data_IF_126779177184
#
_entry.id   IF_126779177184
#
_cell.length_a   1.000
_cell.length_b   1.000
_cell.length_c   1.000
_cell.angle_alpha   90.00
_cell.angle_beta   90.00
_cell.angle_gamma   90.00
#
_symmetry.space_group_name_H-M   'P 1'
#
loop_
_entity.id
_entity.type
_entity.pdbx_description
1 polymer ?
#
# COMPACT_ATOMS: atom_id res chain seq x y z
N UNK A 1 17.72 3.31 11.26
CA UNK A 1 17.64 4.22 10.81
C UNK A 1 16.95 3.97 9.57
N UNK A 2 15.40 4.03 9.68
CA UNK A 2 15.05 4.35 8.00
C UNK A 2 15.36 5.18 6.68
N UNK A 3 15.21 4.44 5.56
CA UNK A 3 15.93 4.97 4.87
C UNK A 3 14.78 5.93 4.11
N UNK A 4 15.22 7.26 3.65
CA UNK A 4 14.62 8.96 3.61
C UNK A 4 13.77 8.34 1.87
N UNK A 5 13.23 8.53 1.84
CA UNK A 5 11.70 8.60 0.90
C UNK A 5 11.74 9.53 -0.42
N UNK A 6 12.57 9.62 -1.55
CA UNK A 6 12.73 10.94 -1.91
C UNK A 6 11.41 10.73 -3.18
N UNK A 7 10.22 11.12 -3.27
CA UNK A 7 9.16 11.14 -4.37
C UNK A 7 9.93 12.53 -5.06
N UNK A 8 10.34 11.93 -6.19
CA UNK A 8 10.23 12.88 -7.43
C UNK A 8 9.20 12.82 -8.39
N UNK A 9 8.35 13.58 -8.31
CA UNK A 9 7.49 14.64 -9.41
C UNK A 9 8.73 14.48 -10.35
N UNK A 10 8.07 13.97 -11.39
CA UNK A 10 8.97 14.48 -12.77
C UNK A 10 7.93 15.80 -13.91
N UNK A 11 8.58 17.10 -13.41
CA UNK A 11 7.53 17.89 -14.05
C UNK A 11 7.61 17.85 -15.83
N UNK A 12 6.66 18.76 -15.91
CA UNK A 12 6.73 18.42 -17.80
C UNK A 12 7.81 18.94 -18.26
N UNK A 13 8.87 20.17 -17.25
CA UNK A 13 9.92 20.95 -18.20
C UNK A 13 11.58 19.73 -17.78
N UNK A 14 11.29 18.56 -17.34
CA UNK A 14 12.43 17.58 -17.43
C UNK A 14 12.17 16.34 -18.03
N UNK A 15 11.02 16.06 -18.54
CA UNK A 15 10.63 15.19 -19.87
C UNK A 15 11.62 15.26 -20.95
N UNK A 16 13.05 15.93 -21.23
CA UNK A 16 13.74 16.06 -22.08
C UNK A 16 13.66 14.47 -23.23
N UNK A 17 13.93 14.82 -24.51
CA UNK A 17 14.16 13.38 -24.93
C UNK A 17 15.10 12.94 -24.82
N UNK A 18 15.59 12.84 -23.95
CA UNK A 18 16.84 11.83 -23.17
C UNK A 18 16.19 10.88 -22.17
N UNK A 19 15.12 11.64 -21.50
CA UNK A 19 14.39 10.82 -20.23
C UNK A 19 13.70 10.21 -21.10
N UNK A 20 13.00 10.26 -21.92
CA UNK A 20 12.08 9.46 -22.89
C UNK A 20 13.11 8.29 -23.49
N UNK A 21 14.03 8.48 -23.81
CA UNK A 21 15.16 7.91 -24.24
C UNK A 21 15.69 6.56 -22.99
N UNK A 22 16.06 7.42 -22.14
CA UNK A 22 16.26 6.56 -21.01
C UNK A 22 15.30 5.45 -20.25
N UNK A 23 14.04 6.24 -20.36
CA UNK A 23 12.37 5.71 -20.17
C UNK A 23 12.45 4.17 -21.26
N UNK A 24 12.86 4.29 -22.52
CA UNK A 24 12.67 3.18 -23.80
C UNK A 24 13.79 2.23 -23.43
N UNK A 25 15.02 3.09 -22.64
CA UNK A 25 16.37 1.65 -22.59
C UNK A 25 15.57 1.12 -21.50
N UNK A 26 15.20 1.57 -20.63
CA UNK A 26 14.50 1.32 -19.34
C UNK A 26 13.43 0.20 -19.47
N UNK A 27 12.75 0.08 -20.24
CA UNK A 27 11.32 -1.00 -21.08
C UNK A 27 11.71 -1.94 -21.63
N UNK A 28 12.58 -1.37 -23.38
CA UNK A 28 13.30 -2.84 -23.88
C UNK A 28 13.98 -3.80 -23.28
N UNK A 29 14.49 -3.40 -21.71
CA UNK A 29 15.54 -4.08 -20.94
C UNK A 29 15.04 -4.75 -19.64
N UNK A 30 13.55 -3.93 -19.28
CA UNK A 30 13.05 -4.34 -17.92
C UNK A 30 11.64 -4.36 -17.83
N UNK A 31 10.85 -4.94 -18.74
CA UNK A 31 9.26 -5.02 -18.33
C UNK A 31 9.04 -5.74 -16.74
N UNK A 32 10.45 -5.75 -15.91
CA UNK A 32 10.00 -6.00 -14.79
C UNK A 32 10.11 -5.29 -13.74
N UNK A 33 10.67 -3.72 -14.22
CA UNK A 33 10.37 -2.70 -13.63
C UNK A 33 9.06 -2.10 -13.19
N UNK A 34 8.30 -2.43 -14.38
CA UNK A 34 6.30 -2.03 -13.75
C UNK A 34 6.59 -2.05 -12.35
N UNK A 35 5.74 -1.71 -11.44
CA UNK A 35 5.13 -1.97 -10.00
C UNK A 35 4.36 -1.04 -9.56
N UNK A 36 3.76 -1.43 -8.44
CA UNK A 36 2.59 -0.06 -7.79
C UNK A 36 3.14 0.21 -6.23
N UNK A 37 2.24 1.18 -5.86
CA UNK A 37 2.96 1.80 -4.97
C UNK A 37 1.42 1.96 -4.03
N UNK A 38 1.29 2.16 -3.14
CA UNK A 38 -0.22 3.13 -2.48
C UNK A 38 -0.05 3.43 -1.55
N UNK A 39 -0.17 5.17 -1.81
CA UNK A 39 -0.13 6.52 -1.33
C UNK A 39 -1.05 7.46 -1.11
N UNK A 40 -1.01 8.43 0.04
CA UNK A 40 -1.91 9.19 0.56
C UNK A 40 -2.27 9.95 -0.81
N UNK A 41 -3.68 9.70 -1.52
CA UNK A 41 -4.25 10.68 -2.53
C UNK A 41 -3.79 12.32 -2.19
N UNK A 42 -3.83 13.01 -1.01
CA UNK A 42 -3.22 14.27 -0.90
C UNK A 42 -2.14 14.74 -0.53
N UNK A 43 -1.05 13.76 -0.80
CA UNK A 43 0.25 13.74 -1.02
C UNK A 43 1.03 13.37 -2.87
N UNK A 44 -0.17 13.00 -3.96
CA UNK A 44 0.33 12.88 -5.29
C UNK A 44 -0.20 14.29 -5.79
N UNK A 45 0.18 15.04 -6.72
CA UNK A 45 -0.10 16.47 -7.12
C UNK A 45 -0.15 15.97 -8.63
N UNK A 46 -1.12 16.75 -8.98
CA UNK A 46 -1.36 16.27 -10.35
C UNK A 46 -1.78 14.95 -10.72
N UNK A 47 -2.49 14.29 -9.61
CA UNK A 47 -2.16 12.93 -9.97
C UNK A 47 -3.38 12.36 -11.68
N UNK A 48 -4.39 13.44 -11.92
CA UNK A 48 -4.95 13.13 -12.99
C UNK A 48 -4.26 12.62 -14.24
N UNK A 49 -2.90 13.08 -14.04
CA UNK A 49 -1.89 13.61 -15.47
C UNK A 49 -1.01 12.00 -15.39
N UNK A 50 -1.11 11.07 -13.86
CA UNK A 50 -0.61 9.79 -14.14
C UNK A 50 -1.26 8.65 -14.17
N UNK A 51 -0.87 8.06 -14.80
CA UNK A 51 -1.73 6.49 -14.42
C UNK A 51 -1.82 5.87 -13.61
N UNK A 52 -3.07 6.05 -12.35
CA UNK A 52 -3.15 5.46 -11.26
C UNK A 52 -4.87 5.00 -11.44
N UNK A 53 -5.03 4.66 -9.80
CA UNK A 53 -6.60 4.27 -9.88
C UNK A 53 -6.74 4.51 -7.85
N UNK A 54 -8.26 4.85 -7.61
CA UNK A 54 -8.34 5.25 -6.38
C UNK A 54 -8.79 4.17 -5.71
N UNK A 55 -8.74 3.99 -4.21
CA UNK A 55 -9.03 2.86 -3.33
C UNK A 55 -9.22 4.37 -2.07
N UNK A 56 -10.68 4.73 -2.07
CA UNK A 56 -10.68 5.59 -0.83
C UNK A 56 -10.23 6.75 -0.88
N UNK A 57 -9.59 7.30 0.80
CA UNK A 57 -8.63 8.25 0.44
C UNK A 57 -7.28 7.92 0.00
N UNK A 58 -7.06 7.03 -0.35
CA UNK A 58 -5.58 6.18 -0.88
C UNK A 58 -5.36 6.23 -2.77
N UNK A 59 -4.40 6.49 -2.74
CA UNK A 59 -3.74 6.44 -4.48
C UNK A 59 -3.37 5.25 -4.73
N UNK A 60 -3.42 4.48 -5.85
CA UNK A 60 -2.77 3.21 -6.45
C UNK A 60 -1.80 3.61 -7.40
N UNK A 61 -0.69 4.08 -7.18
CA UNK A 61 0.05 4.73 -8.36
C UNK A 61 1.22 3.75 -9.21
N UNK A 62 0.70 3.26 -10.34
CA UNK A 62 1.93 2.72 -11.11
C UNK A 62 3.24 3.35 -11.60
N UNK A 63 3.79 2.76 -11.63
CA UNK A 63 5.43 3.13 -11.98
C UNK A 63 6.60 2.36 -12.07
N UNK A 64 7.22 3.12 -12.60
CA UNK A 64 8.56 2.10 -12.63
C UNK A 64 9.62 2.57 -11.44
N UNK A 65 9.98 1.52 -10.69
CA UNK A 65 10.70 0.97 -9.36
C UNK A 65 12.14 0.44 -9.31
N UNK A 66 13.47 1.47 -9.16
CA UNK A 66 14.12 0.85 -9.01
C UNK A 66 14.83 0.90 -7.52
N UNK A 67 16.13 0.44 -7.27
CA UNK A 67 16.70 -0.03 -6.13
C UNK A 67 18.48 0.66 -6.67
N UNK A 68 18.47 1.44 -5.64
CA UNK A 68 20.11 2.08 -5.74
C UNK A 68 20.73 0.75 -4.56
N UNK A 69 21.68 0.00 -5.23
CA UNK A 69 22.50 -1.40 -4.82
C UNK A 69 23.42 -0.27 -3.24
N UNK A 70 23.60 1.20 -2.94
CA UNK A 70 24.48 1.39 -2.16
C UNK A 70 23.18 2.73 -1.25
N UNK A 71 22.56 1.65 -0.44
CA UNK A 71 21.85 2.06 0.79
C UNK A 71 20.07 2.33 0.60
N UNK A 72 19.85 1.28 0.01
CA UNK A 72 18.40 0.86 -0.20
C UNK A 72 17.49 2.14 -0.20
N UNK A 73 18.09 3.02 -1.15
CA UNK A 73 16.94 3.89 -1.98
C UNK A 73 16.18 3.87 -2.58
N UNK A 74 14.68 3.59 -2.63
CA UNK A 74 13.78 3.17 -3.76
C UNK A 74 13.76 4.61 -4.09
N UNK A 75 13.93 4.58 -5.80
CA UNK A 75 13.44 6.01 -6.92
C UNK A 75 11.86 4.85 -7.24
N UNK A 76 10.99 6.15 -7.42
CA UNK A 76 9.66 6.15 -7.89
C UNK A 76 9.77 7.09 -8.81
N UNK A 77 9.14 6.09 -10.07
CA UNK A 77 8.93 7.24 -11.30
C UNK A 77 7.55 7.05 -12.21
N UNK A 78 6.68 8.12 -11.54
CA UNK A 78 5.52 7.89 -11.51
C UNK A 78 4.79 7.84 -13.51
N UNK A 79 4.28 7.15 -13.95
CA UNK A 79 3.77 7.05 -15.30
C UNK A 79 2.75 7.95 -15.50
N UNK A 80 3.45 8.99 -16.72
CA UNK A 80 2.82 9.88 -17.32
C UNK A 80 1.62 9.34 -17.61
N UNK A 81 0.39 9.76 -18.22
CA UNK A 81 -0.88 9.03 -19.04
C UNK A 81 -0.27 9.59 -20.19
N UNK A 82 -0.02 10.50 -20.69
CA UNK A 82 0.55 10.95 -22.20
C UNK A 82 2.19 10.50 -23.19
N UNK A 83 2.26 9.58 -22.10
CA UNK A 83 3.93 8.98 -22.14
C UNK A 83 3.28 6.84 -22.72
N UNK A 84 1.67 6.88 -22.27
CA UNK A 84 1.87 5.51 -22.72
C UNK A 84 1.65 4.96 -24.24
N UNK A 85 0.86 5.48 -25.19
CA UNK A 85 1.86 5.68 -26.45
C UNK A 85 3.02 5.62 -27.13
N UNK A 86 3.66 6.08 -26.51
CA UNK A 86 5.15 6.72 -26.70
C UNK A 86 5.80 5.27 -26.29
N UNK A 87 5.60 4.35 -25.20
CA UNK A 87 6.05 3.48 -24.63
C UNK A 87 5.54 1.89 -25.18
N UNK A 88 4.26 2.40 -26.22
CA UNK A 88 3.77 1.00 -27.08
C UNK A 88 2.71 0.25 -26.01
N UNK A 89 2.03 0.72 -24.61
CA UNK A 89 1.42 0.34 -23.70
C UNK A 89 0.25 0.64 -23.35
N UNK A 90 -0.90 0.26 -23.51
CA UNK A 90 -1.88 0.55 -22.40
C UNK A 90 -2.12 0.63 -21.35
N UNK A 91 -3.25 1.49 -21.04
CA UNK A 91 -3.20 1.69 -19.48
C UNK A 91 -3.67 0.50 -18.47
N UNK A 92 -4.80 -0.26 -18.96
CA UNK A 92 -4.77 -1.74 -18.91
C UNK A 92 -3.89 -2.46 -18.62
N UNK A 93 -3.09 -3.02 -19.86
CA UNK A 93 -1.60 -3.69 -19.97
C UNK A 93 -0.68 -2.95 -18.66
N UNK A 94 -0.41 -2.18 -18.65
CA UNK A 94 0.75 -1.14 -17.41
C UNK A 94 -0.19 -2.17 -16.29
N UNK A 95 -1.18 -1.48 -15.41
CA UNK A 95 -1.92 -1.62 -14.10
C UNK A 95 -1.68 -3.72 -14.26
N UNK A 96 -1.47 -4.33 -15.15
CA UNK A 96 -1.89 -5.68 -14.99
C UNK A 96 -0.33 -6.10 -14.63
N UNK A 97 0.40 -5.70 -15.81
CA UNK A 97 2.02 -5.81 -15.69
C UNK A 97 2.18 -5.35 -14.44
N UNK A 98 1.89 -4.48 -13.61
CA UNK A 98 2.52 -4.09 -11.99
C UNK A 98 1.83 -4.41 -11.28
N UNK A 99 0.64 -4.95 -11.51
CA UNK A 99 0.08 -5.68 -10.28
C UNK A 99 0.91 -7.90 -10.07
N UNK A 100 1.27 -8.34 -11.59
CA UNK A 100 1.71 -9.08 -11.55
C UNK A 100 3.23 -9.39 -10.98
N UNK A 101 4.00 -8.20 -11.63
CA UNK A 101 5.50 -8.07 -11.12
C UNK A 101 5.55 -7.61 -9.63
N UNK A 102 4.78 -6.96 -8.92
CA UNK A 102 5.07 -6.53 -7.44
C UNK A 102 4.66 -7.92 -6.96
N UNK A 103 3.71 -8.89 -7.50
CA UNK A 103 3.41 -9.99 -6.27
C UNK A 103 4.56 -11.18 -6.49
N UNK A 104 4.51 -11.03 -7.56
CA UNK A 104 6.05 -11.84 -7.88
C UNK A 104 7.26 -11.75 -6.97
N UNK A 105 7.98 -10.06 -7.14
CA UNK A 105 9.02 -9.85 -6.79
C UNK A 105 8.67 -9.23 -4.84
N UNK A 106 7.56 -9.06 -4.67
CA UNK A 106 7.48 -9.05 -3.62
C UNK A 106 5.93 -9.71 -2.62
N UNK A 107 5.95 -10.67 -2.61
CA UNK A 107 4.78 -11.49 -1.85
C UNK A 107 4.31 -11.30 -0.98
N UNK A 108 3.12 -10.84 -0.68
CA UNK A 108 2.70 -10.58 0.61
C UNK A 108 2.72 -11.58 2.28
N UNK A 109 2.79 -10.72 3.25
CA UNK A 109 3.18 -11.57 4.61
C UNK A 109 2.45 -10.88 5.63
N UNK A 110 1.39 -11.71 5.63
CA UNK A 110 0.44 -11.44 6.79
C UNK A 110 1.05 -12.31 8.34
N UNK A 111 1.45 -11.99 9.49
CA UNK A 111 1.29 -12.26 10.52
C UNK A 111 0.79 -11.86 11.66
N UNK A 112 1.42 -12.86 13.05
CA UNK A 112 0.49 -12.00 14.17
C UNK A 112 1.15 -10.72 14.58
N UNK A 113 1.18 -9.40 14.95
CA UNK A 113 1.92 -8.59 15.52
C UNK A 113 2.81 -9.23 16.37
N UNK A 114 3.14 -10.01 17.18
CA UNK A 114 3.92 -10.82 18.37
C UNK A 114 4.78 -11.55 17.79
N UNK A 115 4.70 -12.45 16.36
CA UNK A 115 5.58 -13.09 15.25
C UNK A 115 6.46 -11.87 14.42
N UNK A 116 5.71 -10.72 14.11
CA UNK A 116 6.26 -9.67 13.23
C UNK A 116 7.22 -9.02 14.07
N UNK A 117 6.99 -8.62 15.35
CA UNK A 117 8.05 -8.00 16.43
C UNK A 117 8.82 -8.91 16.90
N UNK A 118 8.67 -10.36 17.00
CA UNK A 118 9.61 -11.04 17.34
C UNK A 118 10.76 -11.48 16.16
N UNK A 119 10.26 -11.64 14.88
CA UNK A 119 10.91 -11.63 13.52
C UNK A 119 12.19 -9.99 13.50
N UNK A 120 11.63 -9.38 13.62
CA UNK A 120 12.31 -7.91 13.45
C UNK A 120 13.73 -8.08 14.71
N UNK A 121 13.03 -8.26 15.81
CA UNK A 121 14.11 -8.00 16.75
C UNK A 121 14.78 -9.27 17.61
N UNK A 122 14.70 -10.56 16.52
CA UNK A 122 15.08 -11.70 16.63
C UNK A 122 14.96 -12.03 18.31
N UNK A 123 13.22 -11.96 18.46
CA UNK A 123 12.90 -12.53 19.79
C UNK A 123 12.28 -14.04 19.52
N UNK A 124 12.07 -15.00 20.78
CA UNK A 124 11.06 -15.82 20.86
C UNK A 124 9.89 -15.55 20.75
N UNK A 125 8.84 -15.76 19.44
CA UNK A 125 7.54 -15.11 19.81
C UNK A 125 6.76 -15.65 20.90
N UNK A 126 7.41 -16.88 21.74
CA UNK A 126 6.42 -17.90 22.75
C UNK A 126 5.84 -16.05 23.75
N UNK A 127 4.36 -16.33 23.91
CA UNK A 127 4.00 -14.62 25.10
C UNK A 127 3.82 -13.73 24.48
N UNK A 128 3.98 -13.50 22.99
CA UNK A 128 3.98 -12.13 21.94
C UNK A 128 2.87 -12.21 21.23
N UNK A 129 1.89 -13.31 20.85
CA UNK A 129 0.83 -13.20 19.98
C UNK A 129 -0.19 -13.62 20.86
N UNK A 130 -0.44 -13.00 22.53
CA UNK A 130 -2.14 -12.87 22.74
C UNK A 130 -2.89 -11.45 22.91
N UNK A 131 -1.75 -10.86 21.71
CA UNK A 131 -3.18 -9.41 20.99
C UNK A 131 -3.16 -9.89 19.84
N UNK A 132 -4.70 -10.03 19.74
CA UNK A 132 -5.12 -10.00 17.83
C UNK A 132 -5.06 -9.48 16.97
N UNK A 133 -3.93 -8.57 17.32
CA UNK A 133 -3.70 -7.88 16.02
C UNK A 133 -2.63 -8.48 14.99
N UNK A 134 -3.00 -8.40 13.55
CA UNK A 134 -2.26 -8.71 12.60
C UNK A 134 -1.31 -7.69 11.71
N UNK A 135 0.14 -7.79 11.25
CA UNK A 135 0.81 -7.05 10.47
C UNK A 135 0.38 -7.86 9.19
N UNK A 136 -0.07 -6.86 8.30
CA UNK A 136 -0.07 -7.09 6.39
C UNK A 136 1.02 -5.93 5.77
N UNK A 137 1.94 -6.74 5.36
CA UNK A 137 3.06 -6.03 4.21
C UNK A 137 3.41 -6.75 3.32
N UNK A 138 4.91 -6.56 2.90
CA UNK A 138 5.53 -7.42 1.68
C UNK A 138 6.38 -8.46 2.29
N UNK A 139 7.22 -9.17 1.49
CA UNK A 139 8.21 -9.92 1.74
C UNK A 139 9.80 -8.95 2.02
N UNK A 140 9.99 -7.57 1.73
CA UNK A 140 10.93 -7.04 1.98
C UNK A 140 10.39 -5.82 3.01
N UNK A 141 9.24 -5.54 3.72
CA UNK A 141 8.72 -4.69 4.18
C UNK A 141 8.61 -3.08 3.33
N UNK A 142 9.08 -3.00 2.44
CA UNK A 142 8.72 -2.24 1.24
C UNK A 142 7.53 -1.75 1.15
N UNK A 143 6.92 -0.25 0.91
CA UNK A 143 5.78 -0.03 0.46
C UNK A 143 4.29 -1.38 0.44
N UNK A 144 4.82 -1.94 1.97
CA UNK A 144 3.99 -2.86 1.77
C UNK A 144 2.02 -2.71 2.11
N UNK A 145 1.62 -0.97 2.20
CA UNK A 145 0.11 -0.84 1.92
C UNK A 145 -0.43 -1.43 0.56
N UNK A 146 0.66 -1.61 -0.34
CA UNK A 146 0.39 -2.64 -1.95
C UNK A 146 -0.65 -3.54 -1.41
N UNK A 147 -0.40 -3.96 -0.60
CA UNK A 147 -1.01 -5.36 -0.38
C UNK A 147 -2.49 -5.73 -0.82
N UNK A 148 -3.04 -4.13 -0.84
CA UNK A 148 -4.26 -3.73 -0.86
C UNK A 148 -4.71 -4.49 -2.20
N UNK A 149 -4.11 -3.87 -2.96
CA UNK A 149 -4.30 -4.30 -4.38
C UNK A 149 -3.54 -5.93 -4.81
N UNK A 150 -3.56 -6.54 -3.95
CA UNK A 150 -3.16 -7.97 -4.59
C UNK A 150 -4.36 -9.16 -4.21
N UNK A 151 -4.99 -9.74 -5.76
CA UNK A 151 -6.34 -10.29 -5.58
C UNK A 151 -6.66 -10.95 -4.93
N UNK A 152 -5.94 -12.12 -3.99
CA UNK A 152 -6.05 -13.03 -2.72
C UNK A 152 -6.12 -11.91 -1.37
N UNK A 153 -5.68 -10.93 -1.46
CA UNK A 153 -5.20 -10.15 0.08
C UNK A 153 -6.05 -10.10 1.17
N UNK A 154 -7.37 -9.60 0.62
CA UNK A 154 -8.74 -9.43 1.22
C UNK A 154 -9.21 -10.65 2.04
N UNK A 155 -9.41 -12.42 1.02
CA UNK A 155 -9.71 -13.30 1.86
C UNK A 155 -8.85 -14.19 2.35
N UNK A 156 -7.60 -13.95 1.84
CA UNK A 156 -6.52 -14.72 2.85
C UNK A 156 -6.52 -13.92 4.58
N UNK A 157 -6.11 -12.53 4.36
CA UNK A 157 -6.26 -11.93 5.41
C UNK A 157 -7.73 -12.02 6.45
N UNK A 158 -8.89 -12.51 5.90
CA UNK A 158 -9.83 -12.98 6.69
C UNK A 158 -9.35 -14.09 7.03
N UNK A 159 -9.34 -15.12 6.70
CA UNK A 159 -8.81 -16.11 6.93
C UNK A 159 -7.80 -16.60 8.08
N UNK A 160 -6.98 -15.50 7.76
CA UNK A 160 -5.71 -15.36 9.27
C UNK A 160 -6.37 -14.69 10.59
N UNK A 161 -7.45 -13.52 10.00
CA UNK A 161 -7.82 -13.07 11.32
C UNK A 161 -9.23 -13.51 11.98
N UNK A 162 -10.20 -14.39 11.05
CA UNK A 162 -10.76 -15.44 11.31
C UNK A 162 -12.26 -14.85 11.49
N UNK A 163 -12.31 -14.02 9.97
CA UNK A 163 -14.21 -13.17 10.05
C UNK A 163 -13.64 -12.10 9.10
N UNK A 164 -14.50 -10.85 9.90
CA UNK A 164 -14.41 -9.48 9.33
C UNK A 164 -13.50 -8.76 10.25
N UNK A 165 -12.74 -7.81 9.63
CA UNK A 165 -11.69 -6.86 9.99
C UNK A 165 -11.60 -5.89 9.85
N UNK A 166 -10.78 -4.53 10.51
CA UNK A 166 -10.93 -3.55 10.52
C UNK A 166 -9.38 -3.54 10.04
N UNK A 167 -8.51 -2.61 8.82
CA UNK A 167 -7.81 -2.11 8.74
C UNK A 167 -6.85 -0.96 9.19
N UNK A 168 -6.48 -0.65 9.90
CA UNK A 168 -5.26 0.45 10.54
C UNK A 168 -4.31 0.63 9.52
N UNK A 169 -4.21 1.75 8.58
CA UNK A 169 -3.37 2.33 8.60
C UNK A 169 -1.90 3.04 9.27
N UNK A 170 -1.03 1.84 9.20
CA UNK A 170 0.09 2.21 9.93
C UNK A 170 1.24 2.84 9.51
N UNK A 171 1.71 2.99 8.27
CA UNK A 171 2.18 3.65 7.66
C UNK A 171 2.38 3.34 5.98
N UNK A 172 2.77 3.56 5.27
CA UNK A 172 2.73 3.41 3.69
C UNK A 172 3.39 1.63 3.29
N UNK A 173 4.43 1.56 4.55
CA UNK A 173 5.19 0.03 4.67
C UNK A 173 4.34 -1.19 5.04
N UNK A 174 3.36 -0.99 5.88
CA UNK A 174 2.24 -1.86 6.94
C UNK A 174 0.89 -1.80 6.77
N UNK A 175 0.16 -2.39 6.93
CA UNK A 175 -1.37 -2.22 7.70
C UNK A 175 -1.67 -2.99 8.76
N UNK A 176 -1.95 -2.70 9.88
CA UNK A 176 -2.48 -3.22 11.14
C UNK A 176 -3.75 -3.69 10.61
N UNK A 177 -4.37 -5.03 11.06
CA UNK A 177 -5.61 -5.98 10.68
C UNK A 177 -6.04 -6.52 12.26
N UNK A 178 -7.10 -5.96 12.76
CA UNK A 178 -7.54 -6.05 13.56
C UNK A 178 -8.93 -6.85 13.38
N UNK A 179 -9.49 -8.01 14.24
CA UNK A 179 -10.95 -8.86 14.23
C UNK A 179 -12.18 -7.93 14.69
N UNK A 180 -13.32 -7.88 14.18
CA UNK A 180 -14.40 -6.93 14.06
C UNK A 180 -15.07 -8.05 15.18
N UNK A 181 -14.74 -8.28 16.03
CA UNK A 181 -15.53 -8.60 17.18
C UNK A 181 -16.67 -8.13 17.52
N UNK A 182 -16.77 -6.79 17.67
CA UNK A 182 -17.61 -5.71 18.14
C UNK A 182 -17.37 -5.30 19.85
N UNK A 183 -15.95 -4.92 19.76
CA UNK A 183 -15.63 -4.90 21.35
C UNK A 183 -15.06 -2.80 21.20
N UNK A 184 -14.67 -2.59 19.40
CA UNK A 184 -14.03 -1.47 19.34
C UNK A 184 -15.07 -0.81 18.82
N UNK A 185 -15.17 0.42 19.23
CA UNK A 185 -15.64 1.28 18.32
C UNK A 185 -14.93 2.28 16.83
N UNK A 186 -15.44 2.52 15.81
CA UNK A 186 -14.79 2.92 14.77
C UNK A 186 -14.37 4.42 15.09
N UNK A 187 -15.24 5.11 16.36
CA UNK A 187 -14.77 6.32 16.59
C UNK A 187 -13.28 5.91 17.31
N UNK A 188 -13.25 5.13 18.17
CA UNK A 188 -11.76 5.01 19.23
C UNK A 188 -10.79 4.39 18.02
N UNK A 189 -10.68 3.85 17.12
CA UNK A 189 -10.05 3.02 16.31
C UNK A 189 -9.50 4.66 15.39
N UNK A 190 -10.05 5.16 15.37
CA UNK A 190 -9.77 6.53 14.21
C UNK A 190 -9.28 7.22 15.03
N UNK A 191 -9.27 7.74 16.39
CA UNK A 191 -8.81 8.22 17.65
C UNK A 191 -7.44 7.63 17.74
N UNK A 192 -7.42 6.51 17.71
CA UNK A 192 -6.05 5.61 18.35
C UNK A 192 -4.80 5.74 16.36
N UNK A 193 -5.31 5.61 15.51
CA UNK A 193 -4.94 6.01 14.43
C UNK A 193 -3.92 7.07 14.23
N UNK A 194 -4.85 8.13 14.40
CA UNK A 194 -4.26 10.09 14.65
C UNK A 194 -3.86 9.79 15.27
N UNK A 195 -3.50 9.60 16.96
CA UNK A 195 -2.75 9.73 17.70
C UNK A 195 -1.15 9.26 17.46
N UNK A 196 -1.51 7.80 17.20
CA UNK A 196 -0.20 7.24 16.32
C UNK A 196 0.59 7.64 15.32
N UNK A 197 0.08 8.31 14.29
CA UNK A 197 0.25 9.19 12.89
C UNK A 197 1.11 10.31 13.50
N UNK A 198 0.47 10.79 14.54
CA UNK A 198 1.15 12.42 15.03
C UNK A 198 2.37 11.95 15.68
N UNK A 199 2.68 10.64 16.29
CA UNK A 199 3.44 11.17 17.88
C UNK A 199 4.98 9.62 17.06
N UNK A 200 4.33 8.66 16.09
CA UNK A 200 5.14 7.48 15.72
C UNK A 200 5.30 8.08 14.43
N UNK A 201 4.83 8.14 13.54
CA UNK A 201 4.45 8.10 11.54
C UNK A 201 5.53 9.35 11.15
N UNK A 202 6.79 9.30 10.78
CA UNK A 202 7.06 10.15 10.14
C UNK A 202 5.97 10.26 8.75
N UNK A 203 6.35 12.25 8.32
CA UNK A 203 5.90 12.89 7.71
C UNK A 203 5.76 11.58 6.27
N UNK A 204 7.02 11.59 5.75
CA UNK A 204 7.13 10.73 4.41
C UNK A 204 6.25 9.17 4.46
N UNK A 205 6.37 8.42 5.99
CA UNK A 205 5.73 7.27 5.82
C UNK A 205 4.29 7.53 6.46
N UNK A 206 3.75 8.14 6.06
CA UNK A 206 2.08 8.64 6.43
C UNK A 206 1.30 8.49 5.24
N UNK A 207 0.65 7.10 5.51
CA UNK A 207 -0.53 6.53 5.05
C UNK A 207 -2.00 7.33 5.11
N UNK A 208 -2.88 7.32 5.86
CA UNK A 208 -3.75 7.90 6.36
C UNK A 208 -4.54 7.95 7.46
N UNK A 209 -5.15 8.62 7.61
CA UNK A 209 -5.46 9.23 9.38
C UNK A 209 -7.35 8.45 9.33
N UNK A 210 -7.63 7.43 8.28
CA UNK A 210 -8.61 6.59 8.27
C UNK A 210 -8.55 5.11 8.58
N UNK A 211 -10.11 4.45 8.81
CA UNK A 211 -9.91 3.09 9.28
C UNK A 211 -10.72 2.54 8.15
N UNK A 212 -10.42 1.39 7.42
CA UNK A 212 -11.30 0.69 7.03
C UNK A 212 -12.02 -0.92 7.32
N UNK A 213 -12.85 -1.41 6.66
CA UNK A 213 -13.58 -2.45 7.13
C UNK A 213 -13.55 -3.26 5.50
N UNK A 214 -13.21 -5.01 5.82
CA UNK A 214 -13.47 -5.52 5.14
C UNK A 214 -14.45 -6.52 5.55
N UNK A 215 -15.58 -6.51 4.73
CA UNK A 215 -16.98 -7.77 5.32
C UNK A 215 -16.80 -8.43 4.17
N UNK A 216 -16.75 -9.85 5.16
CA UNK A 216 -16.20 -11.29 4.45
C UNK A 216 -17.49 -11.82 3.92
N UNK A 217 -19.07 -11.12 3.66
CA UNK A 217 -20.08 -11.67 3.44
C UNK A 217 -20.47 -10.83 2.04
N UNK A 218 -19.72 -9.89 2.02
CA UNK A 218 -20.45 -8.79 0.82
C UNK A 218 -19.19 -8.65 0.11
N UNK A 219 -18.07 -9.40 0.44
CA UNK A 219 -16.84 -8.76 0.00
C UNK A 219 -16.41 -7.70 -0.50
N UNK A 220 -16.28 -6.92 0.25
CA UNK A 220 -16.88 -5.48 0.62
C UNK A 220 -15.39 -4.74 1.12
N UNK A 221 -14.28 -4.19 0.73
CA UNK A 221 -13.43 -3.08 1.23
C UNK A 221 -14.74 -1.57 0.99
N UNK A 222 -14.69 -0.74 2.20
CA UNK A 222 -15.10 0.74 2.50
C UNK A 222 -14.49 0.88 3.62
N UNK A 223 -14.36 2.47 3.75
CA UNK A 223 -13.84 3.24 5.39
C UNK A 223 -14.99 2.82 6.11
N UNK A 224 -14.35 2.84 7.28
CA UNK A 224 -15.32 1.89 8.23
C UNK A 224 -16.42 2.96 8.76
N UNK A 225 -16.66 3.70 8.85
CA UNK A 225 -17.53 5.00 9.31
C UNK A 225 -18.92 4.44 8.10
N UNK A 226 -18.43 4.42 6.84
CA UNK A 226 -19.59 3.88 5.87
C UNK A 226 -19.87 2.48 5.69
N UNK A 227 -19.10 1.56 6.05
CA UNK A 227 -19.60 0.11 6.83
C UNK A 227 -20.31 0.56 7.62
N UNK A 228 -20.19 1.00 9.01
CA UNK A 228 -20.90 1.44 10.31
C UNK A 228 -22.31 2.07 9.70
N UNK A 229 -22.12 3.04 9.03
CA UNK A 229 -23.53 3.53 8.55
C UNK A 229 -24.57 2.58 7.93
N UNK A 230 -24.21 2.05 6.85
CA UNK A 230 -24.51 0.81 6.30
C UNK A 230 -25.55 0.11 7.17
N UNK A 231 -24.34 -0.83 7.88
CA UNK A 231 -25.25 -2.16 8.40
C UNK A 231 -26.36 -1.50 9.70
N UNK A 232 -26.26 -0.43 10.25
CA UNK A 232 -27.24 0.68 11.10
C UNK A 232 -28.37 0.89 10.63
N UNK A 233 -28.43 1.30 9.17
CA UNK A 233 -29.60 1.58 8.24
C UNK A 233 -30.22 0.29 8.32
N UNK A 234 -29.68 -0.94 7.92
CA UNK A 234 -30.33 -2.20 7.89
C UNK A 234 -31.43 -2.67 9.10
N UNK A 235 -30.56 -2.26 10.13
CA UNK A 235 -31.37 -2.55 11.69
C UNK A 235 -32.32 -1.84 11.88
#
# INVERSE_FOLDING_TARGET
>A
MKPEVKMNCVTENELSLVSLVKMNCVIENESSLVSLVVLPKSKVPDIEEIVHDELEDLAVIYCFMSTETEGQKHHIIMIPNDTLDAIGYTEDQIKKQAVANTINKQPMHVSSIGSFIASMYKLDPQGLDQIPMYVATVSDYQFGAKVLMYPEFFEYAAAVVGGNYYILPSSIHELILLADDGTSTVEDLQNTVREINQTEVSESDFLSDEVYHYDVNTKKFENASAYYNRVNRLS
#
